data_IF_953875651222
#
_entry.id   IF_953875651222
#
_cell.length_a   1.000
_cell.length_b   1.000
_cell.length_c   1.000
_cell.angle_alpha   90.00
_cell.angle_beta   90.00
_cell.angle_gamma   90.00
#
_symmetry.space_group_name_H-M   'P 1'
#
loop_
_entity.id
_entity.type
_entity.pdbx_description
1 polymer ?
#
# COMPACT_ATOMS: atom_id res chain seq x y z
N UNK A 1 22.34 35.13 27.81
CA UNK A 1 22.51 34.29 26.43
C UNK A 1 22.60 33.10 27.14
N UNK A 2 20.94 32.51 27.23
CA UNK A 2 20.52 31.04 27.90
C UNK A 2 19.78 30.51 27.98
N UNK A 3 18.70 30.76 27.71
CA UNK A 3 17.32 29.86 27.98
C UNK A 3 16.59 30.34 26.67
N UNK A 4 16.38 31.26 25.54
CA UNK A 4 15.76 31.35 24.30
C UNK A 4 16.45 30.83 23.19
N UNK A 5 17.89 30.81 23.40
CA UNK A 5 18.74 29.47 22.49
C UNK A 5 18.40 28.27 22.79
N UNK A 6 18.50 27.72 23.98
CA UNK A 6 18.07 26.51 23.98
C UNK A 6 16.46 25.64 23.45
N UNK A 7 15.50 26.88 23.87
CA UNK A 7 14.23 26.99 23.34
C UNK A 7 13.99 26.94 22.02
N UNK A 8 14.94 27.34 21.21
CA UNK A 8 15.21 27.34 19.46
C UNK A 8 15.71 25.96 19.42
N UNK A 9 16.75 25.10 19.87
CA UNK A 9 17.30 24.26 19.84
C UNK A 9 16.22 22.76 19.94
N UNK A 10 15.17 23.24 21.43
CA UNK A 10 14.29 22.11 21.23
C UNK A 10 13.24 22.38 20.12
N UNK A 11 13.04 23.58 19.66
CA UNK A 11 12.11 23.13 18.22
C UNK A 11 13.12 23.59 17.06
N UNK A 12 14.15 23.41 16.81
CA UNK A 12 14.26 22.74 16.04
C UNK A 12 14.61 21.29 15.57
N UNK A 13 13.79 20.71 16.42
CA UNK A 13 13.98 19.06 16.76
C UNK A 13 13.58 18.86 14.98
N UNK A 14 14.26 18.10 14.16
CA UNK A 14 14.40 17.71 13.25
C UNK A 14 12.86 17.33 12.06
N UNK A 15 12.71 17.66 11.33
CA UNK A 15 12.20 16.95 10.42
C UNK A 15 12.38 15.00 10.46
N UNK A 16 11.04 14.94 11.48
CA UNK A 16 11.38 13.22 11.06
C UNK A 16 12.08 12.47 10.28
N UNK A 17 13.19 12.07 10.55
CA UNK A 17 14.16 11.44 9.71
C UNK A 17 12.99 10.09 9.56
N UNK A 18 13.10 9.68 8.25
CA UNK A 18 12.04 8.33 7.94
C UNK A 18 13.39 7.82 8.22
N UNK A 19 13.03 7.29 9.71
CA UNK A 19 14.71 6.33 10.00
C UNK A 19 14.38 4.64 9.58
N UNK A 20 12.92 4.79 8.94
CA UNK A 20 12.23 3.31 8.44
C UNK A 20 12.43 3.60 6.82
N UNK A 21 13.08 2.43 6.58
CA UNK A 21 13.22 2.03 4.68
C UNK A 21 11.79 2.28 4.32
N UNK A 22 11.39 2.91 3.53
CA UNK A 22 9.71 3.28 2.27
C UNK A 22 9.62 2.17 2.42
N UNK A 23 8.78 1.37 3.14
CA UNK A 23 8.51 -0.10 3.08
C UNK A 23 7.80 -0.23 1.71
N UNK A 24 7.20 0.59 1.13
CA UNK A 24 6.20 0.95 -0.10
C UNK A 24 6.88 0.40 -1.70
N UNK A 25 8.31 0.43 -1.28
CA UNK A 25 8.88 0.09 -2.76
C UNK A 25 9.43 -1.62 -2.56
N UNK A 26 8.75 -2.38 -1.60
CA UNK A 26 9.01 -3.69 -1.55
C UNK A 26 7.85 -4.38 -1.66
N UNK A 27 7.61 -4.71 -2.91
CA UNK A 27 6.14 -5.42 -3.57
C UNK A 27 6.17 -6.56 -3.37
N UNK A 28 5.21 -7.53 -2.73
CA UNK A 28 4.86 -8.87 -3.56
C UNK A 28 4.80 -9.07 -5.16
N UNK A 29 6.03 -9.82 -5.30
CA UNK A 29 6.06 -10.50 -6.75
C UNK A 29 5.56 -11.37 -7.04
N UNK A 30 4.41 -10.97 -8.35
CA UNK A 30 4.25 -12.57 -8.79
C UNK A 30 5.20 -13.47 -9.71
N UNK A 31 5.41 -14.73 -8.79
CA UNK A 31 6.41 -14.99 -10.08
C UNK A 31 5.67 -16.10 -10.81
N UNK A 32 6.36 -15.74 -12.33
CA UNK A 32 6.53 -17.08 -13.15
C UNK A 32 6.46 -18.52 -12.57
N UNK A 33 5.34 -19.40 -12.97
CA UNK A 33 5.19 -20.65 -12.36
C UNK A 33 6.50 -21.29 -12.49
N UNK A 34 7.47 -21.08 -13.43
CA UNK A 34 8.71 -21.47 -14.26
C UNK A 34 10.12 -21.36 -13.35
N UNK A 35 9.85 -19.60 -12.36
CA UNK A 35 10.46 -19.51 -11.46
C UNK A 35 10.32 -19.39 -10.47
N UNK A 36 9.74 -20.40 -9.77
CA UNK A 36 9.29 -21.10 -8.82
C UNK A 36 11.08 -22.07 -7.71
N UNK A 37 12.30 -21.99 -9.01
CA UNK A 37 13.08 -22.51 -8.62
C UNK A 37 14.36 -21.63 -8.99
N UNK A 38 14.45 -20.57 -9.19
CA UNK A 38 15.38 -20.03 -9.87
C UNK A 38 15.91 -18.66 -9.51
N UNK A 39 15.09 -18.35 -8.35
CA UNK A 39 15.69 -16.80 -7.35
C UNK A 39 15.99 -16.97 -5.86
N UNK A 40 17.38 -16.26 -6.01
CA UNK A 40 18.31 -16.06 -4.60
C UNK A 40 17.16 -15.30 -4.12
N UNK A 41 15.90 -15.11 -4.18
CA UNK A 41 15.07 -14.26 -3.17
C UNK A 41 14.09 -15.14 -2.75
N UNK A 42 14.68 -15.51 -1.04
CA UNK A 42 14.35 -16.71 -0.36
C UNK A 42 12.50 -16.33 -0.45
N UNK A 43 12.52 -17.49 -0.48
CA UNK A 43 10.71 -18.07 -0.48
C UNK A 43 10.89 -18.60 1.22
N UNK A 44 9.19 -18.10 1.53
CA UNK A 44 8.75 -18.68 2.79
C UNK A 44 8.67 -20.25 2.87
N UNK A 45 9.12 -20.95 3.81
CA UNK A 45 8.62 -22.95 3.37
C UNK A 45 6.96 -22.56 3.24
N UNK A 46 6.62 -23.00 2.38
CA UNK A 46 4.98 -23.42 2.36
C UNK A 46 4.87 -24.74 3.44
N UNK A 47 4.13 -24.34 4.53
CA UNK A 47 3.78 -25.27 5.04
C UNK A 47 2.68 -25.81 4.15
N UNK A 48 3.11 -27.39 3.61
CA UNK A 48 1.62 -27.63 2.69
C UNK A 48 1.01 -29.10 3.55
N UNK A 49 0.66 -29.51 3.94
CA UNK A 49 -0.08 -30.19 4.40
C UNK A 49 -1.42 -30.18 3.66
N UNK A 50 -1.95 -28.77 3.75
CA UNK A 50 -2.82 -28.31 2.74
C UNK A 50 -3.00 -27.07 1.80
N UNK A 51 -2.26 -27.27 0.33
CA UNK A 51 -2.29 -26.30 -0.60
C UNK A 51 -2.82 -25.17 -0.32
N UNK A 52 -2.47 -24.37 -0.81
CA UNK A 52 -3.70 -22.97 -1.56
C UNK A 52 -5.25 -23.24 -1.98
N UNK A 53 -4.57 -24.27 -3.36
CA UNK A 53 -5.86 -24.95 -3.93
C UNK A 53 -6.53 -25.66 -3.55
N UNK A 54 -6.17 -26.85 -2.93
CA UNK A 54 -7.13 -27.53 -1.41
C UNK A 54 -7.91 -26.48 -0.89
N UNK A 55 -7.86 -25.35 -0.36
CA UNK A 55 -8.82 -24.55 0.21
C UNK A 55 -9.64 -24.07 -0.87
N UNK A 56 -9.49 -24.05 -2.02
CA UNK A 56 -10.41 -23.22 -2.80
C UNK A 56 -11.36 -24.70 -3.46
N UNK A 57 -10.71 -25.60 -3.52
CA UNK A 57 -11.30 -27.03 -3.87
C UNK A 57 -12.60 -27.20 -3.11
N UNK A 58 -12.51 -27.33 -1.54
CA UNK A 58 -12.91 -27.34 -0.95
C UNK A 58 -14.02 -26.35 -0.73
N UNK A 59 -14.07 -25.03 -1.32
CA UNK A 59 -14.67 -23.98 -1.17
C UNK A 59 -15.37 -24.16 -2.80
N UNK A 60 -15.15 -24.96 -3.27
CA UNK A 60 -15.95 -24.81 -4.61
C UNK A 60 -16.63 -26.11 -4.68
N UNK A 61 -16.30 -26.95 -3.68
CA UNK A 61 -17.00 -28.32 -3.70
C UNK A 61 -18.08 -28.50 -2.52
N UNK A 62 -17.68 -27.31 -1.93
CA UNK A 62 -19.28 -27.74 -0.49
C UNK A 62 -19.89 -26.37 -0.90
N UNK A 63 -21.08 -26.60 -1.01
CA UNK A 63 -22.58 -25.87 -1.19
C UNK A 63 -22.50 -24.98 0.20
N UNK A 64 -22.38 -25.79 1.58
CA UNK A 64 -22.35 -25.15 2.60
C UNK A 64 -21.31 -23.98 3.41
N UNK A 65 -19.86 -24.41 2.77
CA UNK A 65 -19.00 -23.48 2.77
C UNK A 65 -19.18 -22.46 1.54
N UNK A 66 -20.08 -22.75 0.65
CA UNK A 66 -20.03 -20.99 -0.24
C UNK A 66 -20.78 -20.75 -0.06
N UNK A 67 -22.30 -21.19 0.62
CA UNK A 67 -23.17 -20.34 0.69
C UNK A 67 -22.85 -19.62 2.75
N UNK A 68 -22.10 -19.83 3.73
CA UNK A 68 -21.78 -19.36 4.28
C UNK A 68 -20.71 -17.97 3.91
N UNK A 69 -19.42 -18.42 3.48
CA UNK A 69 -18.60 -17.54 3.16
C UNK A 69 -19.27 -16.37 2.06
N UNK A 70 -20.28 -16.44 1.28
CA UNK A 70 -21.10 -15.39 0.55
C UNK A 70 -21.72 -14.94 1.46
N UNK A 71 -22.66 -15.55 1.89
CA UNK A 71 -23.20 -14.25 3.14
C UNK A 71 -22.40 -13.27 3.94
N UNK A 72 -21.47 -13.86 4.23
CA UNK A 72 -20.08 -13.14 5.18
C UNK A 72 -20.28 -11.74 4.47
N UNK A 73 -19.71 -12.37 2.84
CA UNK A 73 -18.98 -10.75 2.20
C UNK A 73 -20.16 -10.55 2.09
N UNK A 74 -21.44 -11.03 1.78
CA UNK A 74 -22.48 -9.81 1.34
C UNK A 74 -22.84 -8.97 2.30
N UNK A 75 -23.13 -9.38 3.79
CA UNK A 75 -22.99 -8.98 5.05
C UNK A 75 -21.64 -7.66 5.10
N UNK A 76 -20.82 -7.88 4.94
CA UNK A 76 -19.18 -7.17 5.24
C UNK A 76 -19.58 -5.57 3.99
N UNK A 77 -20.28 -5.79 3.05
CA UNK A 77 -20.62 -4.73 2.02
C UNK A 77 -21.57 -4.65 1.71
N UNK A 78 -22.62 -4.83 2.73
CA UNK A 78 -23.92 -4.65 2.56
C UNK A 78 -24.27 -3.22 2.27
N UNK A 79 -23.65 -2.60 3.19
CA UNK A 79 -23.56 -0.93 3.21
C UNK A 79 -22.65 -0.09 2.09
N UNK A 80 -21.92 -0.54 1.61
CA UNK A 80 -21.14 -0.15 0.39
C UNK A 80 -19.56 0.62 1.52
N UNK A 81 -19.28 1.85 1.27
CA UNK A 81 -17.96 2.49 0.92
C UNK A 81 -18.44 3.72 1.76
N UNK A 82 -18.63 4.59 2.62
CA UNK A 82 -18.25 5.77 3.03
C UNK A 82 -17.31 6.70 2.47
N UNK A 83 -17.24 7.71 1.82
CA UNK A 83 -16.01 8.84 2.01
C UNK A 83 -16.01 9.62 2.71
N UNK A 84 -15.03 9.65 3.70
CA UNK A 84 -15.67 10.59 4.82
C UNK A 84 -14.03 11.48 4.48
N UNK A 85 -14.42 12.68 4.81
CA UNK A 85 -13.05 13.46 4.97
C UNK A 85 -12.05 14.16 5.57
N UNK A 86 -10.56 13.59 5.72
CA UNK A 86 -9.76 13.38 5.78
C UNK A 86 -9.92 15.07 7.19
N UNK A 87 -10.06 15.97 7.10
CA UNK A 87 -9.71 17.10 7.62
C UNK A 87 -11.07 17.55 7.79
N UNK A 88 -12.11 18.35 8.45
CA UNK A 88 -12.49 19.50 8.51
C UNK A 88 -12.12 20.93 8.22
N UNK A 89 -11.35 21.63 8.27
CA UNK A 89 -10.47 22.74 8.17
C UNK A 89 -9.11 22.42 7.65
N UNK A 90 -8.31 23.45 6.65
CA UNK A 90 -7.02 22.95 6.55
C UNK A 90 -6.88 24.57 6.68
N UNK A 91 -5.60 25.03 7.21
CA UNK A 91 -5.33 26.38 7.25
C UNK A 91 -3.77 26.59 6.06
N UNK A 92 -4.49 27.57 4.89
CA UNK A 92 -3.85 27.74 3.53
C UNK A 92 -2.25 27.79 3.65
N UNK A 93 -1.69 28.47 4.94
CA UNK A 93 -0.43 29.20 4.96
C UNK A 93 0.47 28.27 6.12
N UNK A 94 -0.07 27.71 7.03
CA UNK A 94 0.55 27.11 7.69
C UNK A 94 0.51 25.20 7.73
N UNK A 95 -0.41 25.09 6.82
CA UNK A 95 -1.03 23.21 6.68
C UNK A 95 -1.49 22.77 7.60
N UNK A 96 -1.78 23.64 9.11
CA UNK A 96 -2.15 22.58 9.92
C UNK A 96 -3.74 22.22 9.95
N UNK A 97 -4.01 20.93 9.98
CA UNK A 97 -5.07 20.24 9.79
C UNK A 97 -6.47 19.97 11.15
N UNK A 98 -7.60 20.30 10.95
CA UNK A 98 -8.04 20.55 12.21
C UNK A 98 -9.66 20.05 11.95
N UNK A 99 -9.93 18.90 13.01
CA UNK A 99 -11.36 18.15 12.58
C UNK A 99 -12.31 18.85 13.27
N UNK A 100 -12.16 19.77 13.84
CA UNK A 100 -13.51 20.62 14.29
C UNK A 100 -13.35 22.28 13.02
N UNK A 101 -14.31 22.74 13.15
CA UNK A 101 -14.69 24.01 12.57
C UNK A 101 -13.80 24.80 13.47
N UNK A 102 -12.92 25.51 13.55
CA UNK A 102 -12.35 26.36 14.23
C UNK A 102 -12.41 28.06 13.35
N UNK A 103 -12.40 28.91 13.90
CA UNK A 103 -12.73 29.92 13.54
C UNK A 103 -11.31 30.80 12.36
N UNK A 104 -10.26 30.42 13.74
CA UNK A 104 -8.83 30.78 13.39
C UNK A 104 -8.15 29.89 13.66
N UNK A 105 -6.69 29.79 12.63
CA UNK A 105 -5.74 29.04 12.88
C UNK A 105 -5.10 29.35 14.40
N UNK A 106 -4.85 28.48 15.09
CA UNK A 106 -4.26 28.33 16.22
C UNK A 106 -3.11 28.50 16.80
N UNK A 107 -2.31 27.88 15.23
CA UNK A 107 -0.60 27.82 14.77
C UNK A 107 -0.48 29.24 14.63
N UNK A 108 -1.18 29.90 13.65
CA UNK A 108 -0.63 31.17 13.11
C UNK A 108 -1.24 32.62 12.85
N UNK A 109 -2.86 31.99 13.33
CA UNK A 109 -3.36 33.30 13.85
C UNK A 109 -4.34 33.70 12.57
N UNK A 110 -4.29 32.99 11.86
CA UNK A 110 -4.42 33.25 10.40
C UNK A 110 -5.84 32.97 9.78
N UNK A 111 -6.62 33.74 9.33
CA UNK A 111 -8.38 33.80 8.99
C UNK A 111 -8.57 32.49 7.80
N UNK A 112 -7.34 32.74 6.81
CA UNK A 112 -7.40 31.65 6.11
C UNK A 112 -7.47 29.87 5.79
N UNK A 113 -8.87 29.77 6.02
CA UNK A 113 -8.77 28.15 6.22
C UNK A 113 -9.89 28.17 5.38
N UNK A 114 -9.37 26.43 4.67
CA UNK A 114 -9.64 26.14 3.42
C UNK A 114 -10.52 24.65 3.72
N UNK A 115 -11.96 24.84 3.45
CA UNK A 115 -12.98 23.36 3.99
C UNK A 115 -12.05 22.42 1.98
N UNK A 116 -12.97 21.06 3.03
CA UNK A 116 -12.35 19.93 2.06
C UNK A 116 -13.23 20.07 0.50
N UNK A 117 -12.65 20.16 -0.55
CA UNK A 117 -12.85 20.44 -1.80
C UNK A 117 -13.69 19.42 -2.48
N UNK A 118 -15.01 19.81 -2.59
CA UNK A 118 -15.85 18.71 -3.27
C UNK A 118 -15.68 18.59 -4.56
N UNK A 119 -14.49 19.06 -5.28
CA UNK A 119 -13.77 18.01 -6.52
C UNK A 119 -13.05 16.97 -6.30
N UNK A 120 -12.50 17.09 -4.97
CA UNK A 120 -11.56 15.51 -4.76
C UNK A 120 -11.61 14.86 -4.23
N UNK A 121 -13.80 15.19 -3.71
CA UNK A 121 -14.76 14.40 -3.46
C UNK A 121 -15.32 13.30 -4.70
N UNK A 122 -15.42 14.58 -5.45
CA UNK A 122 -16.37 13.94 -7.02
C UNK A 122 -15.16 12.82 -8.06
N UNK A 123 -13.85 13.59 -7.42
CA UNK A 123 -13.42 13.00 -7.91
C UNK A 123 -12.64 11.41 -7.96
N UNK A 124 -12.99 11.48 -6.67
CA UNK A 124 -12.57 10.23 -6.18
C UNK A 124 -13.47 9.32 -5.97
N UNK A 125 -14.54 9.75 -6.23
CA UNK A 125 -15.89 8.69 -6.37
C UNK A 125 -16.29 8.14 -7.48
N UNK A 126 -15.62 9.30 -8.46
CA UNK A 126 -15.79 8.01 -10.22
C UNK A 126 -14.77 7.35 -10.28
N UNK A 127 -13.89 7.33 -9.74
CA UNK A 127 -12.40 6.40 -9.45
C UNK A 127 -13.01 5.59 -8.82
N UNK A 128 -14.06 5.83 -7.17
CA UNK A 128 -14.25 4.11 -7.24
C UNK A 128 -14.96 3.03 -7.56
N UNK A 129 -15.82 3.93 -9.11
CA UNK A 129 -17.09 3.47 -9.28
C UNK A 129 -16.16 2.29 -11.14
N UNK A 130 -15.16 2.91 -11.36
CA UNK A 130 -14.43 2.26 -11.98
C UNK A 130 -12.87 2.34 -11.74
N UNK A 131 -12.62 1.46 -11.10
CA UNK A 131 -11.38 0.83 -10.86
C UNK A 131 -10.15 0.10 -11.97
N UNK A 132 -10.46 -0.46 -12.67
CA UNK A 132 -9.77 -1.21 -13.40
C UNK A 132 -10.27 -1.61 -14.73
N UNK A 133 -9.51 -2.03 -15.78
CA UNK A 133 -10.06 -2.76 -17.04
C UNK A 133 -10.58 -3.64 -17.11
N UNK A 134 -10.98 -3.92 -16.31
CA UNK A 134 -12.46 -4.95 -16.62
C UNK A 134 -13.86 -4.39 -16.00
N UNK A 135 -13.88 -2.91 -15.93
CA UNK A 135 -15.17 -1.99 -15.31
C UNK A 135 -15.83 -2.60 -14.32
N UNK A 136 -14.70 -2.85 -13.16
CA UNK A 136 -14.80 -3.22 -11.97
C UNK A 136 -15.42 -1.94 -10.82
N UNK A 137 -15.77 -1.85 -10.20
CA UNK A 137 -15.91 -1.02 -8.86
C UNK A 137 -15.19 -1.20 -7.86
N UNK A 138 -14.53 -0.30 -7.04
CA UNK A 138 -13.72 -0.81 -5.84
C UNK A 138 -14.28 -1.69 -4.97
N UNK A 139 -15.56 -1.90 -4.62
CA UNK A 139 -16.40 -2.82 -3.71
C UNK A 139 -16.45 -4.13 -4.44
N UNK A 140 -16.11 -4.14 -5.54
CA UNK A 140 -16.64 -5.59 -6.06
C UNK A 140 -15.35 -6.75 -6.11
N UNK A 141 -14.16 -5.39 -6.61
CA UNK A 141 -12.59 -6.08 -6.37
C UNK A 141 -12.05 -6.52 -4.62
N UNK A 142 -12.82 -5.48 -3.60
CA UNK A 142 -12.67 -5.46 -2.35
C UNK A 142 -13.60 -6.72 -1.61
N UNK A 143 -14.58 -7.47 -2.63
CA UNK A 143 -15.63 -8.39 -2.07
C UNK A 143 -14.58 -9.60 -2.44
N UNK A 144 -13.41 -9.73 -3.87
CA UNK A 144 -12.96 -10.79 -3.86
C UNK A 144 -11.97 -10.99 -3.25
N UNK A 145 -11.51 -9.75 -2.65
CA UNK A 145 -10.38 -10.12 -2.15
C UNK A 145 -11.25 -10.61 -0.24
N UNK A 146 -12.08 -10.39 0.23
CA UNK A 146 -12.79 -10.71 1.43
C UNK A 146 -12.77 -12.14 1.03
N UNK A 147 -13.31 -12.79 0.00
CA UNK A 147 -13.45 -13.80 -0.77
C UNK A 147 -12.46 -14.82 -0.40
N UNK A 148 -11.50 -14.19 -0.95
CA UNK A 148 -9.79 -15.13 -0.42
C UNK A 148 -9.48 -14.77 0.85
N UNK A 149 -9.53 -14.24 1.71
CA UNK A 149 -9.59 -14.07 2.90
C UNK A 149 -10.13 -15.04 3.91
N UNK A 150 -11.90 -15.15 3.68
CA UNK A 150 -12.22 -16.10 4.11
C UNK A 150 -11.67 -17.65 3.70
N UNK A 151 -11.26 -17.78 2.26
CA UNK A 151 -11.39 -19.36 2.25
C UNK A 151 -9.50 -19.60 2.71
N UNK A 152 -8.54 -18.54 2.61
CA UNK A 152 -7.31 -18.80 2.42
C UNK A 152 -6.83 -18.36 4.21
N UNK A 153 -7.38 -17.16 4.34
CA UNK A 153 -6.94 -16.65 5.45
C UNK A 153 -5.47 -15.61 5.10
N UNK A 154 -5.20 -15.34 3.64
CA UNK A 154 -4.31 -14.36 2.72
C UNK A 154 -4.94 -13.81 1.71
N UNK A 155 -5.03 -12.61 2.07
CA UNK A 155 -5.75 -12.08 0.57
C UNK A 155 -4.53 -11.20 -0.21
N UNK A 156 -4.28 -11.11 -1.30
CA UNK A 156 -3.08 -9.25 -1.98
C UNK A 156 -3.56 -8.37 -3.18
N UNK A 157 -4.05 -7.03 -2.22
CA UNK A 157 -4.71 -6.41 -3.60
C UNK A 157 -3.30 -5.81 -3.97
N UNK A 158 -3.31 -5.48 -5.25
CA UNK A 158 -2.23 -4.87 -5.90
C UNK A 158 -2.64 -3.40 -6.70
N UNK A 159 -1.92 -2.89 -6.38
CA UNK A 159 -2.51 -1.34 -6.96
C UNK A 159 -1.21 -1.00 -7.94
N UNK A 160 -1.74 -0.56 -9.39
CA UNK A 160 -0.68 -0.10 -9.81
C UNK A 160 -0.86 1.49 -10.43
N UNK A 161 0.40 1.54 -10.17
CA UNK A 161 0.83 3.00 -10.17
C UNK A 161 1.31 3.70 -11.02
N UNK A 162 1.12 4.67 -11.84
CA UNK A 162 1.96 5.48 -12.76
C UNK A 162 2.91 6.79 -11.58
N UNK A 163 4.09 6.61 -11.61
CA UNK A 163 5.14 7.73 -11.09
C UNK A 163 5.25 8.94 -12.30
N UNK A 164 5.14 10.08 -11.64
CA UNK A 164 6.25 11.13 -11.87
C UNK A 164 7.17 11.48 -11.37
N UNK A 165 8.61 11.64 -11.97
CA UNK A 165 9.84 11.93 -11.78
C UNK A 165 10.63 13.04 -11.73
N UNK A 166 11.02 14.03 -11.02
CA UNK A 166 11.98 15.39 -11.27
C UNK A 166 12.69 14.82 -12.52
N UNK A 167 13.97 16.04 -12.79
CA UNK A 167 15.24 16.10 -13.52
C UNK A 167 16.31 15.24 -12.62
N UNK A 168 16.10 15.24 -11.64
CA UNK A 168 16.98 14.15 -10.65
C UNK A 168 16.47 12.71 -10.22
N UNK A 169 15.48 12.41 -10.97
CA UNK A 169 15.22 10.89 -11.15
C UNK A 169 14.13 10.94 -9.45
N UNK A 170 13.80 11.94 -9.45
CA UNK A 170 13.17 11.96 -7.53
C UNK A 170 11.70 11.53 -7.65
N UNK A 171 10.90 10.98 -6.98
CA UNK A 171 9.46 10.64 -7.53
C UNK A 171 8.70 11.78 -6.91
N UNK A 172 7.83 12.92 -7.53
CA UNK A 172 7.26 14.27 -7.42
C UNK A 172 5.88 13.49 -6.83
N UNK A 173 5.37 12.86 -7.76
CA UNK A 173 3.84 12.46 -7.78
C UNK A 173 3.31 10.83 -8.04
N UNK A 174 2.61 10.25 -7.20
CA UNK A 174 2.53 8.62 -7.69
C UNK A 174 0.59 9.01 -7.63
N UNK A 175 0.49 8.78 -8.80
CA UNK A 175 -1.37 8.57 -9.56
C UNK A 175 -1.61 7.03 -9.56
N UNK A 176 -2.83 6.53 -8.98
CA UNK A 176 -3.40 5.01 -9.01
C UNK A 176 -3.87 4.95 -10.29
N UNK A 177 -3.53 4.19 -11.52
CA UNK A 177 -4.26 3.96 -12.29
C UNK A 177 -4.89 2.52 -12.21
N UNK A 178 -4.65 1.15 -11.15
CA UNK A 178 -5.62 0.29 -11.56
C UNK A 178 -5.58 -0.70 -10.32
N UNK A 179 -6.50 -0.90 -9.91
CA UNK A 179 -6.67 -1.88 -9.01
C UNK A 179 -7.07 -2.92 -8.75
N UNK A 180 -6.58 -3.96 -8.64
CA UNK A 180 -6.61 -5.41 -9.16
C UNK A 180 -6.78 -6.87 -7.59
N UNK A 181 -7.46 -7.69 -7.82
CA UNK A 181 -7.38 -8.40 -6.71
C UNK A 181 -6.03 -9.38 -7.03
N UNK A 182 -4.84 -9.33 -6.01
CA UNK A 182 -4.03 -10.61 -6.74
C UNK A 182 -4.32 -11.88 -6.22
N UNK A 183 -3.77 -13.17 -6.69
CA UNK A 183 -4.39 -14.26 -6.30
C UNK A 183 -3.11 -14.82 -5.46
N UNK A 184 -3.80 -15.17 -4.39
CA UNK A 184 -2.59 -15.77 -3.65
C UNK A 184 -1.90 -17.14 -3.78
N UNK A 185 -2.31 -17.77 -4.05
CA UNK A 185 -1.51 -18.78 -5.25
C UNK A 185 -0.29 -18.83 -5.82
N UNK A 186 -0.44 -17.11 -6.15
CA UNK A 186 0.55 -16.52 -7.64
C UNK A 186 1.43 -15.62 -6.18
N UNK A 187 1.18 -15.49 -5.33
CA UNK A 187 2.22 -14.44 -4.23
C UNK A 187 2.88 -14.97 -3.37
N UNK A 188 3.87 -14.45 -3.12
CA UNK A 188 4.88 -14.85 -2.46
C UNK A 188 5.67 -13.78 -2.30
N UNK A 189 5.65 -13.79 -0.63
CA UNK A 189 6.59 -12.78 0.10
C UNK A 189 7.75 -13.03 -0.11
N UNK A 190 8.78 -11.81 -0.31
CA UNK A 190 10.23 -12.05 -0.80
C UNK A 190 10.73 -11.69 0.95
N UNK A 191 11.57 -12.84 1.44
CA UNK A 191 12.22 -12.59 2.63
C UNK A 191 13.36 -13.20 3.03
N UNK A 192 13.88 -12.97 4.01
CA UNK A 192 15.15 -13.61 4.22
C UNK A 192 15.17 -14.39 5.18
N UNK A 193 15.97 -16.40 5.45
CA UNK A 193 15.44 -17.32 6.39
C UNK A 193 15.63 -16.96 7.14
N UNK A 194 15.75 -15.78 7.42
CA UNK A 194 15.61 -15.11 9.42
C UNK A 194 14.00 -14.62 9.51
N UNK A 195 13.06 -14.74 8.51
CA UNK A 195 11.73 -13.67 8.46
C UNK A 195 11.92 -12.19 8.45
N UNK A 196 13.44 -11.64 8.02
CA UNK A 196 13.03 -10.20 7.33
C UNK A 196 12.72 -9.66 5.94
N UNK A 197 11.36 -9.26 6.23
CA UNK A 197 11.10 -9.11 4.30
C UNK A 197 12.41 -8.06 3.98
N UNK A 198 11.98 -8.18 2.31
CA UNK A 198 12.59 -7.73 1.16
C UNK A 198 14.36 -7.83 1.43
N UNK A 199 14.54 -8.81 2.01
CA UNK A 199 16.35 -9.01 2.21
C UNK A 199 16.20 -10.61 1.58
N UNK A 200 17.35 -10.45 0.63
CA UNK A 200 17.88 -11.75 0.29
C UNK A 200 18.81 -13.11 1.33
N UNK A 201 18.77 -13.54 1.13
CA UNK A 201 19.52 -14.76 2.57
C UNK A 201 20.63 -14.36 2.29
N UNK A 202 21.73 -13.49 1.31
CA UNK A 202 22.82 -12.72 1.83
C UNK A 202 23.02 -11.81 2.46
N UNK A 203 21.42 -11.46 2.96
CA UNK A 203 21.27 -10.25 3.89
C UNK A 203 20.84 -8.29 3.17
N UNK A 204 21.45 -8.51 1.56
CA UNK A 204 21.07 -7.64 0.88
C UNK A 204 19.81 -7.23 0.86
N UNK A 205 19.48 -6.00 0.52
CA UNK A 205 17.97 -5.46 0.44
C UNK A 205 17.59 -6.08 -1.34
N UNK A 206 16.46 -6.45 -1.74
CA UNK A 206 15.60 -6.48 -2.76
C UNK A 206 14.78 -5.53 -3.26
N UNK A 207 15.35 -4.81 -4.11
CA UNK A 207 14.97 -3.61 -4.88
C UNK A 207 14.37 -4.10 -6.04
N UNK A 208 13.32 -3.18 -6.59
CA UNK A 208 12.40 -2.89 -7.74
C UNK A 208 13.04 -1.67 -8.42
N UNK A 209 12.94 -1.15 -9.69
CA UNK A 209 13.18 -0.14 -10.30
C UNK A 209 11.51 0.12 -10.91
N UNK A 210 11.21 1.43 -10.49
CA UNK A 210 9.85 1.75 -10.29
C UNK A 210 9.28 2.01 -12.37
N UNK A 211 10.50 2.27 -12.86
CA UNK A 211 10.08 2.37 -14.35
C UNK A 211 10.49 1.09 -15.19
N UNK A 212 11.32 0.19 -15.12
CA UNK A 212 11.96 -1.00 -15.49
C UNK A 212 11.66 -2.06 -14.65
N UNK A 213 10.38 -2.66 -14.67
CA UNK A 213 10.14 -3.62 -13.53
C UNK A 213 10.45 -4.82 -14.06
N UNK A 214 10.92 -5.31 -14.67
CA UNK A 214 11.48 -6.30 -15.46
C UNK A 214 12.64 -7.26 -14.77
N UNK A 215 13.10 -6.93 -13.26
CA UNK A 215 14.37 -7.31 -12.64
C UNK A 215 14.45 -6.84 -11.06
N UNK A 216 14.60 -7.86 -10.27
CA UNK A 216 15.17 -7.39 -9.20
C UNK A 216 16.66 -7.18 -9.17
N UNK A 217 16.63 -6.39 -8.23
CA UNK A 217 18.20 -5.88 -7.63
C UNK A 217 18.51 -6.01 -6.66
N UNK A 218 19.70 -6.42 -6.23
CA UNK A 218 20.30 -6.82 -4.59
C UNK A 218 21.13 -5.66 -4.30
N UNK A 219 20.56 -5.17 -3.34
CA UNK A 219 21.93 -3.30 -3.00
C UNK A 219 21.66 -3.89 -1.47
N UNK A 220 23.40 -3.40 -1.22
CA UNK A 220 23.48 -3.39 -0.12
C UNK A 220 22.73 -2.42 1.03
N UNK A 221 22.03 -2.71 2.04
CA UNK A 221 21.60 -1.83 3.16
C UNK A 221 21.95 0.09 3.21
N UNK A 222 23.40 0.07 3.45
CA UNK A 222 23.50 1.12 3.31
C UNK A 222 23.64 2.28 2.02
N UNK A 223 23.39 1.42 0.98
CA UNK A 223 23.58 2.24 -0.09
C UNK A 223 21.77 1.75 -1.11
N UNK A 224 21.07 1.21 -0.56
CA UNK A 224 19.65 0.98 -0.56
C UNK A 224 19.03 2.44 -0.74
N UNK A 225 19.32 3.51 -0.19
CA UNK A 225 18.85 4.68 -0.22
C UNK A 225 19.27 5.76 -1.71
N UNK A 226 20.39 5.52 -1.68
CA UNK A 226 20.93 6.59 -2.73
C UNK A 226 20.89 5.56 -4.02
N UNK A 227 20.26 4.25 -4.04
CA UNK A 227 20.58 3.47 -5.48
C UNK A 227 18.92 3.96 -6.10
N UNK A 228 20.02 3.78 -7.66
CA UNK A 228 19.50 4.91 -9.02
C UNK A 228 19.48 3.02 -9.73
N UNK A 229 18.18 3.69 -10.54
CA UNK A 229 18.34 2.31 -11.54
C UNK A 229 19.73 2.55 -12.29
N UNK A 230 20.24 1.50 -12.41
CA UNK A 230 21.43 0.90 -13.32
C UNK A 230 21.19 1.65 -14.63
#
# INVERSE_FOLDING_TARGET
>A
MGIVERIKSAFSSGKRKRDVIDWSLMRPTELSPWSKGVSDVAKMPTLPWLGFRFCYELYNYSDLLRTIIRSLVQETFRKGLTIVPKFAVKCAICGAEYQTRVAKCELCGSDKLREPDKKEFDTLRWWMEDVNFNDQSLVEVLKEIDYDLNIIDNAYLAVVKKYTFNENGEVIAAKPLEVLRASPEKMELVMDKSGRFARSDDGRVVMFCLVHRDRHHLVDEEKARDARCP
#
